data_IF_512167431446
#
_entry.id   IF_512167431446
#
_cell.length_a   1.000
_cell.length_b   1.000
_cell.length_c   1.000
_cell.angle_alpha   90.00
_cell.angle_beta   90.00
_cell.angle_gamma   90.00
#
_symmetry.space_group_name_H-M   'P 1'
#
loop_
_entity.id
_entity.type
_entity.pdbx_description
1 polymer ?
#
# COMPACT_ATOMS: atom_id res chain seq x y z
N UNK A 1 19.88 13.19 27.84
CA UNK A 1 19.31 12.49 26.52
C UNK A 1 19.32 13.51 25.31
N UNK A 2 20.57 14.00 24.68
CA UNK A 2 20.72 15.18 23.83
C UNK A 2 19.71 14.95 22.78
N UNK A 3 18.57 16.17 22.18
CA UNK A 3 17.14 16.21 21.65
C UNK A 3 17.43 15.64 20.29
N UNK A 4 18.49 15.86 19.42
CA UNK A 4 18.98 14.87 18.42
C UNK A 4 18.26 13.98 18.18
N UNK A 5 18.76 12.44 19.29
CA UNK A 5 19.02 11.41 19.66
C UNK A 5 17.90 11.28 19.94
N UNK A 6 16.83 11.69 20.61
CA UNK A 6 15.29 11.53 21.43
C UNK A 6 14.40 11.71 19.74
N UNK A 7 14.63 12.74 19.26
CA UNK A 7 14.01 12.50 17.85
C UNK A 7 14.58 11.34 16.57
N UNK A 8 15.99 10.81 16.77
CA UNK A 8 15.90 9.95 15.78
C UNK A 8 14.97 8.44 16.30
N UNK A 9 15.29 8.21 17.79
CA UNK A 9 14.31 6.88 18.68
C UNK A 9 13.05 7.19 18.40
N UNK A 10 12.08 8.60 18.37
CA UNK A 10 11.11 8.09 18.18
C UNK A 10 10.61 8.07 16.69
N UNK A 11 11.94 8.38 15.62
CA UNK A 11 11.40 8.23 13.80
C UNK A 11 11.39 6.59 13.78
N UNK A 12 12.17 5.91 14.66
CA UNK A 12 12.57 4.51 14.62
C UNK A 12 11.09 3.87 14.95
N UNK A 13 10.83 4.23 16.07
CA UNK A 13 9.29 3.85 16.39
C UNK A 13 8.50 3.97 15.57
N UNK A 14 8.46 5.09 14.94
CA UNK A 14 7.27 5.47 13.96
C UNK A 14 7.25 3.85 12.56
N UNK A 15 8.63 4.34 12.21
CA UNK A 15 9.24 3.03 11.26
C UNK A 15 8.28 1.94 11.56
N UNK A 16 8.96 1.59 12.84
CA UNK A 16 8.07 0.11 13.43
C UNK A 16 6.91 0.13 13.58
N UNK A 17 6.12 0.69 14.08
CA UNK A 17 4.91 0.75 13.76
C UNK A 17 4.09 0.57 12.43
N UNK A 18 4.56 1.41 11.81
CA UNK A 18 4.50 1.56 9.98
C UNK A 18 4.90 -0.17 9.17
N UNK A 19 5.71 -0.50 9.63
CA UNK A 19 6.27 -2.03 9.42
C UNK A 19 5.46 -2.89 9.76
N UNK A 20 4.83 -2.80 11.33
CA UNK A 20 3.95 -3.55 11.52
C UNK A 20 2.39 -3.87 10.53
N UNK A 21 2.17 -2.38 10.76
CA UNK A 21 0.86 -1.82 9.89
C UNK A 21 1.05 -2.59 8.23
N UNK A 22 2.20 -2.38 7.31
CA UNK A 22 2.61 -3.09 6.05
C UNK A 22 2.44 -4.37 6.18
N UNK A 23 3.13 -4.96 7.05
CA UNK A 23 2.91 -6.67 7.57
C UNK A 23 1.91 -7.01 7.17
N UNK A 24 0.75 -6.27 8.60
CA UNK A 24 -0.89 -6.93 8.57
C UNK A 24 -1.38 -6.68 7.09
N UNK A 25 -1.25 -5.38 6.45
CA UNK A 25 -1.67 -4.96 5.24
C UNK A 25 -1.25 -6.36 4.20
N UNK A 26 -0.18 -7.05 3.98
CA UNK A 26 0.50 -7.72 2.93
C UNK A 26 -0.05 -9.35 3.71
N UNK A 27 -0.61 -9.52 4.81
CA UNK A 27 -1.44 -10.54 5.43
C UNK A 27 -2.93 -10.16 4.45
N UNK A 28 -3.58 -9.55 4.65
CA UNK A 28 -4.86 -9.19 4.21
C UNK A 28 -4.93 -9.55 2.46
N UNK A 29 -4.05 -8.97 2.09
CA UNK A 29 -3.99 -8.74 0.36
C UNK A 29 -3.64 -10.26 0.28
N UNK A 30 -2.28 -11.28 0.37
CA UNK A 30 -2.70 -12.34 0.65
C UNK A 30 -3.57 -13.02 1.06
N UNK A 31 -4.75 -12.63 1.52
CA UNK A 31 -5.74 -13.63 1.87
C UNK A 31 -7.09 -13.21 0.98
N UNK A 32 -6.64 -12.02 0.16
CA UNK A 32 -7.76 -11.54 -0.48
C UNK A 32 -7.40 -11.99 -1.97
N UNK A 33 -6.25 -12.25 -2.64
CA UNK A 33 -5.64 -12.95 -3.38
C UNK A 33 -6.02 -14.45 -3.40
N UNK A 34 -5.85 -15.06 -2.12
CA UNK A 34 -6.51 -16.42 -2.71
C UNK A 34 -7.52 -16.92 -2.51
N UNK A 35 -8.64 -15.75 -1.74
CA UNK A 35 -9.88 -16.15 -1.97
C UNK A 35 -10.57 -15.95 -3.65
N UNK A 36 -9.49 -14.57 -4.40
CA UNK A 36 -10.07 -14.63 -6.22
C UNK A 36 -9.16 -15.81 -6.57
N UNK A 37 -8.30 -16.45 -5.93
CA UNK A 37 -7.65 -17.97 -6.71
C UNK A 37 -9.40 -18.55 -6.74
N UNK A 38 -9.35 -18.50 -5.36
CA UNK A 38 -10.70 -19.57 -5.14
C UNK A 38 -11.60 -19.76 -5.96
N UNK A 39 -12.35 -18.65 -6.25
CA UNK A 39 -13.33 -17.45 -7.33
C UNK A 39 -13.03 -18.40 -8.93
N UNK A 40 -12.30 -18.04 -9.08
CA UNK A 40 -11.43 -18.00 -10.20
C UNK A 40 -11.87 -19.68 -10.65
N UNK A 41 -10.97 -20.51 -9.43
CA UNK A 41 -11.12 -22.27 -9.76
C UNK A 41 -12.69 -22.44 -9.92
N UNK A 42 -13.88 -22.23 -9.07
CA UNK A 42 -15.04 -22.33 -9.17
C UNK A 42 -15.59 -21.70 -10.09
N UNK A 43 -15.07 -21.13 -11.62
CA UNK A 43 -15.77 -20.50 -12.66
C UNK A 43 -16.76 -19.47 -12.29
N UNK A 44 -16.54 -18.82 -10.80
CA UNK A 44 -17.09 -17.88 -9.60
C UNK A 44 -16.95 -16.37 -11.13
N UNK A 45 -17.57 -16.30 -11.88
CA UNK A 45 -16.77 -14.86 -12.81
C UNK A 45 -17.25 -13.89 -12.02
N UNK A 46 -18.49 -14.04 -11.29
CA UNK A 46 -18.52 -12.63 -10.59
C UNK A 46 -19.26 -12.87 -9.08
N UNK A 47 -18.43 -12.32 -8.14
CA UNK A 47 -18.32 -12.38 -6.76
C UNK A 47 -19.77 -11.89 -6.00
N UNK A 48 -20.46 -12.97 -5.39
CA UNK A 48 -21.64 -12.99 -4.18
C UNK A 48 -21.76 -11.06 -3.55
N UNK A 49 -22.32 -10.00 -3.88
CA UNK A 49 -22.67 -8.70 -3.62
C UNK A 49 -22.32 -8.89 -1.99
N UNK A 50 -23.08 -10.03 -1.31
CA UNK A 50 -22.61 -10.09 -0.03
C UNK A 50 -20.69 -9.78 0.42
N UNK A 51 -20.66 -10.89 -0.12
CA UNK A 51 -19.12 -10.81 0.17
C UNK A 51 -18.00 -9.59 -0.87
N UNK A 52 -18.78 -9.22 -2.17
CA UNK A 52 -17.99 -8.35 -2.84
C UNK A 52 -17.96 -6.77 -1.80
N UNK A 53 -18.75 -6.25 -1.21
CA UNK A 53 -18.37 -5.21 -0.23
C UNK A 53 -17.62 -5.63 1.21
N UNK A 54 -17.41 -6.59 1.39
CA UNK A 54 -16.48 -7.00 2.30
C UNK A 54 -15.34 -7.04 2.14
N UNK A 55 -14.96 -7.70 0.69
CA UNK A 55 -13.39 -7.80 -0.14
C UNK A 55 -12.95 -6.02 -0.67
N UNK A 56 -14.06 -5.53 -0.87
CA UNK A 56 -13.64 -3.95 -1.45
C UNK A 56 -13.55 -3.39 -0.16
N UNK A 57 -14.16 -3.39 0.83
CA UNK A 57 -14.00 -2.98 1.83
C UNK A 57 -12.53 -3.05 2.22
N UNK A 58 -12.15 -4.05 2.63
CA UNK A 58 -10.69 -4.91 2.85
C UNK A 58 -9.34 -4.18 1.98
N UNK A 59 -10.05 -4.28 0.76
CA UNK A 59 -9.30 -3.77 -0.47
C UNK A 59 -8.77 -2.19 -0.39
N UNK A 60 -10.14 -1.10 -0.06
CA UNK A 60 -9.58 -0.06 0.36
C UNK A 60 -8.66 0.73 1.32
N UNK A 61 -9.24 -0.40 2.45
CA UNK A 61 -8.05 -0.12 3.78
C UNK A 61 -6.87 -0.30 3.32
N UNK A 62 -6.88 -1.63 2.42
CA UNK A 62 -5.19 -1.85 2.22
C UNK A 62 -4.60 -0.27 1.35
N UNK A 63 -5.39 -0.31 0.18
CA UNK A 63 -4.99 0.92 -0.86
C UNK A 63 -4.65 2.16 -0.16
N UNK A 64 -5.65 2.32 1.23
CA UNK A 64 -4.85 3.91 1.83
C UNK A 64 -3.89 3.66 2.98
N UNK A 65 -3.76 2.21 3.27
CA UNK A 65 -2.40 2.05 4.33
C UNK A 65 -1.27 2.51 3.38
N UNK A 66 -1.28 1.82 1.72
CA UNK A 66 -0.44 1.32 0.71
C UNK A 66 -0.08 2.80 0.60
N UNK A 67 -0.65 4.17 0.43
CA UNK A 67 -0.92 5.27 0.40
C UNK A 67 -0.07 6.10 1.22
N UNK A 68 -0.33 5.98 2.36
CA UNK A 68 0.22 6.77 3.73
C UNK A 68 1.86 6.25 4.05
N UNK A 69 2.34 5.00 3.98
CA UNK A 69 3.18 4.61 3.69
C UNK A 69 4.21 5.00 2.53
N UNK A 70 3.63 5.04 1.44
CA UNK A 70 4.20 5.28 0.00
C UNK A 70 4.82 7.22 0.41
N UNK A 71 4.07 7.55 0.76
CA UNK A 71 4.37 9.04 1.12
C UNK A 71 5.49 9.46 1.95
N UNK A 72 5.04 8.79 3.51
CA UNK A 72 6.02 8.66 4.13
C UNK A 72 7.59 7.73 3.77
N UNK A 73 7.71 6.83 3.25
CA UNK A 73 8.89 6.59 2.33
C UNK A 73 9.29 7.90 1.36
N UNK A 74 8.72 8.57 0.25
CA UNK A 74 9.04 9.12 -0.22
C UNK A 74 9.55 10.83 0.65
N UNK A 75 9.01 10.44 1.44
CA UNK A 75 9.36 11.98 2.78
C UNK A 75 10.78 11.95 2.91
N UNK A 76 10.67 10.71 3.72
CA UNK A 76 12.12 9.94 3.92
C UNK A 76 13.13 9.81 3.29
N UNK A 77 12.89 9.40 1.94
CA UNK A 77 13.82 9.24 0.80
C UNK A 77 14.41 10.88 0.26
N UNK A 78 13.26 12.12 0.47
CA UNK A 78 13.81 12.75 0.30
C UNK A 78 14.40 13.78 0.60
N UNK A 79 14.57 13.73 2.16
CA UNK A 79 15.25 14.04 3.08
C UNK A 79 16.98 13.34 3.27
N UNK A 80 16.80 12.12 3.13
CA UNK A 80 18.18 11.64 3.18
C UNK A 80 18.84 11.92 1.82
N UNK A 81 18.23 12.34 0.31
CA UNK A 81 18.58 13.01 -0.76
C UNK A 81 19.09 14.16 -0.21
N UNK A 82 18.59 15.25 0.24
CA UNK A 82 18.84 16.59 0.29
C UNK A 82 20.03 16.10 1.66
N UNK A 83 20.25 15.25 2.46
CA UNK A 83 21.26 15.65 2.77
C UNK A 83 22.78 15.05 2.68
N UNK A 84 22.59 13.63 1.43
CA UNK A 84 23.79 13.28 1.07
C UNK A 84 24.05 13.24 -0.12
N UNK A 85 23.30 14.15 -0.82
CA UNK A 85 22.68 13.87 -2.44
C UNK A 85 23.77 13.21 -3.58
N UNK A 86 23.48 12.07 -3.17
CA UNK A 86 24.03 10.54 -3.88
C UNK A 86 23.60 10.57 -5.24
N UNK A 87 23.80 9.39 -6.02
CA UNK A 87 23.73 9.16 -6.91
C UNK A 87 22.41 7.98 -6.40
N UNK A 88 22.55 7.15 -5.87
CA UNK A 88 21.38 5.93 -5.04
C UNK A 88 20.67 6.56 -4.17
N UNK A 89 20.89 7.65 -3.19
CA UNK A 89 19.60 9.06 -2.84
C UNK A 89 18.46 8.78 -3.96
N UNK A 90 19.04 9.69 -4.73
CA UNK A 90 18.47 10.28 -5.91
C UNK A 90 17.41 8.75 -6.94
N UNK A 91 18.21 7.54 -6.48
CA UNK A 91 17.43 6.36 -7.25
C UNK A 91 16.34 5.48 -6.26
N UNK A 92 16.47 5.78 -4.88
CA UNK A 92 15.62 5.89 -4.47
C UNK A 92 14.30 6.36 -4.12
N UNK A 93 14.43 7.65 -3.88
CA UNK A 93 13.67 8.85 -4.04
C UNK A 93 12.39 9.00 -5.30
N UNK A 94 13.45 8.46 -6.85
CA UNK A 94 12.55 7.98 -7.84
C UNK A 94 11.60 6.81 -7.33
N UNK A 95 12.54 6.07 -7.14
CA UNK A 95 11.08 4.68 -6.48
C UNK A 95 10.26 4.96 -5.76
N UNK A 96 10.54 5.33 -4.80
CA UNK A 96 9.26 5.93 -3.68
C UNK A 96 8.49 6.81 -4.25
N UNK A 97 8.64 7.68 -5.40
CA UNK A 97 7.50 9.04 -5.98
C UNK A 97 7.01 7.72 -6.51
N UNK A 98 8.02 6.75 -7.51
CA UNK A 98 6.55 5.90 -8.08
C UNK A 98 5.49 5.37 -7.23
N UNK A 99 5.85 4.77 -6.49
CA UNK A 99 5.63 3.79 -5.28
C UNK A 99 3.98 4.75 -5.00
N UNK A 100 4.34 5.74 -4.64
CA UNK A 100 3.59 7.11 -4.91
C UNK A 100 2.78 7.11 -5.40
N UNK A 101 2.62 7.50 -6.79
CA UNK A 101 1.88 7.34 -7.73
C UNK A 101 1.11 6.06 -8.35
N UNK A 102 1.82 4.53 -8.11
CA UNK A 102 0.87 3.31 -8.10
C UNK A 102 0.10 3.61 -7.16
N UNK A 103 0.39 3.66 -5.66
CA UNK A 103 -1.10 3.36 -4.65
C UNK A 103 -1.67 4.74 -5.04
N UNK A 104 -1.48 5.61 -5.20
CA UNK A 104 -2.89 6.25 -5.74
C UNK A 104 -3.83 6.35 -6.98
N UNK A 105 -3.17 5.78 -8.08
CA UNK A 105 -3.87 4.74 -8.94
C UNK A 105 -4.59 3.63 -8.46
N UNK A 106 -3.89 3.12 -7.74
CA UNK A 106 -4.87 2.03 -6.96
C UNK A 106 -6.20 2.22 -5.89
N UNK A 107 -5.94 3.38 -5.51
CA UNK A 107 -6.36 3.98 -4.67
C UNK A 107 -8.33 4.49 -5.51
N UNK A 108 -7.63 5.49 -6.69
CA UNK A 108 -8.31 5.77 -7.39
C UNK A 108 -9.32 4.61 -8.21
N UNK A 109 -8.71 3.23 -8.92
CA UNK A 109 -9.18 2.23 -9.51
C UNK A 109 -10.37 2.13 -7.93
N UNK A 110 -10.04 1.88 -7.07
CA UNK A 110 -11.21 1.27 -6.09
C UNK A 110 -12.54 2.09 -5.77
N UNK A 111 -12.25 3.33 -5.69
CA UNK A 111 -13.30 4.54 -5.40
C UNK A 111 -14.08 5.18 -6.62
N UNK A 112 -13.21 5.26 -7.45
CA UNK A 112 -13.76 6.51 -8.65
C UNK A 112 -13.86 5.61 -10.20
N UNK A 113 -13.22 4.45 -10.16
CA UNK A 113 -13.94 3.48 -11.62
C UNK A 113 -15.26 2.70 -11.20
N UNK A 114 -15.97 3.40 -12.43
CA UNK A 114 -17.09 2.88 -13.10
C UNK A 114 -16.97 1.84 -14.10
N UNK A 115 -15.42 1.03 -14.21
CA UNK A 115 -14.78 0.20 -15.06
C UNK A 115 -15.84 -1.03 -13.88
N UNK A 116 -16.50 -1.31 -14.76
CA UNK A 116 -16.99 -3.05 -14.28
C UNK A 116 -15.84 -3.63 -13.90
N UNK A 117 -16.08 -3.76 -12.10
CA UNK A 117 -15.42 -5.15 -11.64
C UNK A 117 -16.07 -6.14 -12.07
N UNK A 118 -15.51 -6.74 -13.15
CA UNK A 118 -15.82 -7.05 -14.08
C UNK A 118 -15.81 -9.57 -13.82
N UNK A 119 -14.83 -9.14 -12.60
CA UNK A 119 -13.93 -10.43 -12.14
C UNK A 119 -13.07 -10.27 -10.73
N UNK A 120 -12.91 -11.57 -9.76
CA UNK A 120 -12.51 -11.53 -8.62
C UNK A 120 -10.83 -10.67 -8.74
N UNK A 121 -10.11 -10.67 -10.10
CA UNK A 121 -9.23 -10.16 -10.33
C UNK A 121 -8.67 -8.43 -9.80
N UNK A 122 -9.99 -7.73 -10.21
CA UNK A 122 -9.67 -6.30 -10.07
C UNK A 122 -9.92 -5.80 -8.27
N UNK A 123 -9.67 -6.81 -7.60
CA UNK A 123 -9.40 -6.63 -6.58
C UNK A 123 -8.05 -7.13 -5.71
N UNK A 124 -7.17 -7.64 -6.53
CA UNK A 124 -5.97 -8.30 -6.67
C UNK A 124 -5.25 -6.90 -5.94
N UNK A 125 -4.28 -7.52 -5.47
CA UNK A 125 -3.25 -6.15 -4.96
C UNK A 125 -1.45 -6.73 -5.05
#
# INVERSE_FOLDING_TARGET
MNSKNKRRIDLYYVENIFLVVIIISLFLAISLNKQNIEYLKREINKIPKNEENIIRKKAKYIAFVYVFASIYFAYVAYVDYVEEKTKTRKLYLIAATILVISSLIRLYNLYFSDATIEGSEDYAL
#
